data_IF_892315798579
#
_entry.id   IF_892315798579
#
_cell.length_a   1.000
_cell.length_b   1.000
_cell.length_c   1.000
_cell.angle_alpha   90.00
_cell.angle_beta   90.00
_cell.angle_gamma   90.00
#
_symmetry.space_group_name_H-M   'P 1'
#
loop_
_entity.id
_entity.type
_entity.pdbx_description
1 polymer ?
#
# COMPACT_ATOMS: atom_id res chain seq x y z
N UNK A 1 -3.17 1.89 -32.99
CA UNK A 1 -3.25 2.54 -32.17
C UNK A 1 -2.43 1.52 -31.11
N UNK A 2 -0.80 2.08 -30.76
CA UNK A 2 0.05 1.56 -29.96
C UNK A 2 -0.83 1.17 -28.89
N UNK A 3 -0.53 -0.46 -28.70
CA UNK A 3 -0.92 -0.93 -27.20
C UNK A 3 -0.77 -0.27 -25.78
N UNK A 4 -1.49 0.14 -24.37
CA UNK A 4 -1.05 0.52 -24.04
C UNK A 4 -0.31 0.16 -22.67
N UNK A 5 1.09 1.12 -22.28
CA UNK A 5 1.92 0.19 -21.72
C UNK A 5 1.95 0.52 -20.60
N UNK A 6 1.90 -0.93 -19.61
CA UNK A 6 1.72 -0.70 -17.89
C UNK A 6 3.05 -0.80 -17.12
N UNK A 7 3.57 -0.30 -16.32
CA UNK A 7 4.85 -0.21 -15.79
C UNK A 7 4.93 -0.04 -14.24
N UNK A 8 5.33 -1.21 -13.33
CA UNK A 8 5.56 -0.78 -11.75
C UNK A 8 6.67 -1.16 -11.48
N UNK A 9 6.99 -0.03 -10.26
CA UNK A 9 8.64 -0.01 -10.02
C UNK A 9 8.16 0.44 -8.38
N UNK A 10 9.54 -0.01 -7.80
CA UNK A 10 9.63 0.49 -6.29
C UNK A 10 9.98 1.55 -6.26
N UNK A 11 9.77 2.25 -5.23
CA UNK A 11 9.88 3.70 -4.95
C UNK A 11 11.06 4.33 -4.50
N UNK A 12 11.90 4.01 -5.22
CA UNK A 12 13.29 4.72 -5.09
C UNK A 12 13.86 5.99 -4.92
N UNK A 13 14.75 6.50 -4.19
CA UNK A 13 14.91 7.94 -4.41
C UNK A 13 14.54 9.13 -5.66
N UNK A 14 15.00 8.10 -6.95
CA UNK A 14 14.70 9.10 -8.22
C UNK A 14 13.49 8.66 -8.40
N UNK A 15 12.39 8.17 -8.49
CA UNK A 15 11.01 8.21 -8.11
C UNK A 15 9.96 8.73 -7.20
N UNK A 16 10.52 9.12 -6.20
CA UNK A 16 9.98 9.83 -5.28
C UNK A 16 8.62 10.97 -5.92
N UNK A 17 9.47 12.14 -6.70
CA UNK A 17 8.39 12.68 -7.48
C UNK A 17 7.58 12.33 -7.78
N UNK A 18 7.44 11.39 -8.71
CA UNK A 18 6.33 10.00 -9.34
C UNK A 18 5.56 9.71 -8.36
N UNK A 19 5.80 9.05 -6.98
CA UNK A 19 4.87 8.86 -5.74
C UNK A 19 4.32 10.46 -5.27
N UNK A 20 5.19 11.34 -5.30
CA UNK A 20 4.11 12.48 -4.58
C UNK A 20 3.53 13.01 -5.05
N UNK A 21 3.49 12.72 -6.52
CA UNK A 21 2.55 13.07 -7.35
C UNK A 21 0.95 12.96 -7.33
N UNK A 22 1.22 11.40 -7.17
CA UNK A 22 -0.39 10.49 -6.89
C UNK A 22 -0.50 10.65 -5.90
N UNK A 23 0.35 10.90 -4.64
CA UNK A 23 -0.73 10.99 -3.57
C UNK A 23 -0.94 12.44 -2.77
N UNK A 24 -0.08 12.97 -3.17
CA UNK A 24 0.35 14.69 -2.74
C UNK A 24 0.54 15.73 -3.68
N UNK A 25 -0.12 16.17 -4.97
CA UNK A 25 0.58 16.41 -5.92
C UNK A 25 0.62 17.99 -5.67
N UNK A 26 -0.22 18.88 -4.56
CA UNK A 26 -0.18 20.15 -4.02
C UNK A 26 1.04 19.92 -2.57
N UNK A 27 1.62 19.17 -2.89
CA UNK A 27 2.82 19.26 -1.45
C UNK A 27 2.51 19.55 -0.36
N UNK A 28 1.30 19.62 -0.35
CA UNK A 28 0.68 20.01 1.47
C UNK A 28 1.83 19.22 2.63
N UNK A 29 2.13 20.00 3.32
CA UNK A 29 3.43 19.35 4.30
C UNK A 29 2.36 18.83 5.54
N UNK A 30 1.63 19.22 5.44
CA UNK A 30 0.65 18.44 6.48
C UNK A 30 -0.38 16.96 5.88
N UNK A 31 -0.57 16.44 4.71
CA UNK A 31 -0.16 15.41 4.38
C UNK A 31 0.56 14.12 4.94
N UNK A 32 -0.63 13.04 4.94
CA UNK A 32 -0.03 11.71 5.73
C UNK A 32 1.28 11.33 4.94
N UNK A 33 1.35 11.32 4.03
CA UNK A 33 2.85 10.76 3.16
C UNK A 33 2.63 9.39 3.04
N UNK A 34 1.41 8.70 3.36
CA UNK A 34 1.63 6.84 4.24
C UNK A 34 2.54 6.60 5.20
N UNK A 35 2.52 7.49 5.79
CA UNK A 35 3.52 7.61 6.96
C UNK A 35 2.70 6.98 8.38
N UNK A 36 1.60 6.58 8.66
CA UNK A 36 1.22 6.13 9.68
C UNK A 36 0.98 4.57 9.89
N UNK A 37 1.33 3.86 9.22
CA UNK A 37 1.69 2.49 9.43
C UNK A 37 3.17 2.18 9.34
N UNK A 38 4.28 3.13 9.25
CA UNK A 38 5.64 3.31 9.23
C UNK A 38 6.29 4.24 10.27
N UNK A 39 5.19 5.00 10.95
CA UNK A 39 5.86 5.46 11.94
C UNK A 39 5.28 5.03 13.04
N UNK A 40 5.34 5.53 14.52
CA UNK A 40 4.74 5.40 15.78
C UNK A 40 3.81 7.11 15.38
N UNK A 41 2.68 6.87 16.23
CA UNK A 41 2.01 7.98 16.04
C UNK A 41 3.03 9.20 16.82
N UNK A 42 3.46 9.17 18.08
CA UNK A 42 3.93 10.12 18.15
C UNK A 42 5.62 10.82 17.79
N UNK A 43 5.66 9.62 17.06
CA UNK A 43 6.70 9.50 16.08
C UNK A 43 6.11 11.11 14.73
N UNK A 44 5.00 10.31 14.31
CA UNK A 44 4.23 11.58 13.37
C UNK A 44 3.94 12.87 13.48
N UNK A 45 3.76 13.07 14.98
CA UNK A 45 3.32 14.20 15.70
C UNK A 45 4.47 14.74 16.28
N UNK A 46 5.82 14.53 16.41
CA UNK A 46 6.68 15.23 16.29
C UNK A 46 7.36 15.64 15.04
N UNK A 47 7.00 15.33 14.18
CA UNK A 47 7.42 15.84 13.08
C UNK A 47 6.90 16.97 12.78
N UNK A 48 7.72 18.15 12.16
CA UNK A 48 7.07 19.60 12.10
C UNK A 48 6.74 19.29 10.06
N UNK A 49 6.54 20.74 10.31
CA UNK A 49 6.51 21.26 8.39
C UNK A 49 7.58 20.51 7.60
N UNK A 50 6.97 19.97 6.43
CA UNK A 50 8.38 19.13 5.49
C UNK A 50 9.14 18.34 6.23
N UNK A 51 8.95 17.77 7.28
CA UNK A 51 9.95 16.32 7.84
C UNK A 51 9.18 15.45 7.83
N UNK A 52 7.88 15.15 7.37
CA UNK A 52 7.26 13.97 7.00
C UNK A 52 7.48 13.62 5.45
N UNK A 53 7.53 14.83 4.62
CA UNK A 53 8.53 14.50 3.30
C UNK A 53 9.62 13.67 3.54
N UNK A 54 10.44 14.56 4.19
CA UNK A 54 11.82 13.96 4.75
C UNK A 54 11.78 12.96 5.27
N UNK A 55 11.17 12.31 5.92
CA UNK A 55 10.63 11.21 6.65
C UNK A 55 10.50 9.87 5.66
N UNK A 56 9.34 10.30 4.77
CA UNK A 56 8.95 9.23 3.48
C UNK A 56 10.53 9.02 2.54
N UNK A 57 10.85 10.14 2.34
CA UNK A 57 12.51 10.34 1.37
C UNK A 57 13.38 9.39 1.70
N UNK A 58 13.67 9.39 3.30
CA UNK A 58 14.47 8.69 3.66
C UNK A 58 13.89 6.77 3.96
N UNK A 59 12.76 6.86 4.05
CA UNK A 59 12.14 5.29 3.55
C UNK A 59 12.34 4.81 2.19
N UNK A 60 12.54 5.42 1.54
CA UNK A 60 13.22 5.39 -0.12
C UNK A 60 14.40 5.09 0.10
N UNK A 61 15.10 5.34 0.39
CA UNK A 61 16.90 4.90 0.38
C UNK A 61 17.03 3.40 1.23
N UNK A 62 16.13 3.11 1.80
CA UNK A 62 15.98 1.81 2.17
C UNK A 62 16.15 0.71 1.80
N UNK A 63 16.82 -0.84 2.39
CA UNK A 63 16.96 -1.83 1.27
C UNK A 63 15.58 -2.18 0.65
N UNK A 64 14.17 -2.18 1.35
CA UNK A 64 12.88 -2.72 0.75
C UNK A 64 12.38 -0.71 0.53
N UNK A 65 12.45 -0.45 -0.42
CA UNK A 65 11.61 1.35 -0.63
C UNK A 65 10.32 0.72 -0.08
N UNK A 66 9.01 1.67 0.30
CA UNK A 66 8.28 1.27 1.31
C UNK A 66 6.98 1.04 0.27
N UNK A 67 7.28 0.92 -1.05
CA UNK A 67 6.09 0.57 -1.93
C UNK A 67 6.28 0.60 -3.29
N UNK A 68 5.67 0.67 -4.13
CA UNK A 68 5.73 0.97 -5.79
C UNK A 68 4.59 1.69 -6.36
N UNK A 69 5.38 2.28 -7.42
CA UNK A 69 4.25 2.86 -7.94
C UNK A 69 4.17 2.53 -9.52
N UNK A 70 2.63 2.29 -9.94
CA UNK A 70 2.37 2.11 -11.35
C UNK A 70 2.09 3.29 -12.44
N UNK A 71 2.60 2.82 -13.44
CA UNK A 71 2.55 3.86 -14.87
C UNK A 71 1.47 3.03 -16.15
N UNK A 72 1.02 4.57 -16.23
CA UNK A 72 0.28 4.00 -17.31
C UNK A 72 0.51 5.24 -18.80
N UNK A 73 1.61 4.31 -19.73
CA UNK A 73 1.92 5.32 -20.72
C UNK A 73 3.24 6.33 -20.37
N UNK A 74 3.76 6.08 -19.41
CA UNK A 74 4.52 6.74 -18.49
C UNK A 74 4.34 7.36 -17.94
N UNK A 75 3.16 8.09 -17.46
CA UNK A 75 2.30 8.19 -16.54
C UNK A 75 2.16 7.74 -15.17
N UNK A 76 2.44 8.42 -14.00
CA UNK A 76 2.08 7.94 -12.93
C UNK A 76 0.67 7.89 -11.91
N UNK A 77 -0.16 6.61 -12.25
CA UNK A 77 -1.22 6.83 -11.81
C UNK A 77 -1.66 6.09 -10.43
N UNK A 78 -0.66 5.00 -9.73
CA UNK A 78 -1.38 4.64 -9.05
C UNK A 78 0.27 4.74 -7.91
N UNK A 79 -0.52 4.03 -6.41
CA UNK A 79 0.52 3.90 -5.67
C UNK A 79 0.00 2.73 -4.41
N UNK A 80 1.22 1.74 -4.18
CA UNK A 80 0.55 0.72 -3.25
C UNK A 80 1.94 1.04 -1.85
N UNK A 81 1.78 1.27 -1.05
CA UNK A 81 2.61 0.98 0.08
C UNK A 81 2.53 -0.72 0.54
N UNK A 82 4.00 -1.11 0.11
CA UNK A 82 3.95 -2.23 0.45
C UNK A 82 5.41 -2.65 1.48
N UNK A 83 5.23 -3.88 1.96
CA UNK A 83 6.90 -4.21 2.34
C UNK A 83 6.84 -4.82 3.21
N UNK A 84 8.06 -5.47 3.92
CA UNK A 84 8.19 -6.86 5.11
C UNK A 84 7.30 -6.14 6.25
N UNK A 85 6.46 -7.35 7.02
CA UNK A 85 5.68 -7.07 7.84
C UNK A 85 6.51 -6.54 9.36
N UNK A 86 7.57 -7.28 9.79
CA UNK A 86 8.48 -7.02 10.48
C UNK A 86 9.11 -5.78 10.54
N UNK A 87 9.19 -4.99 9.38
CA UNK A 87 9.58 -3.51 8.92
C UNK A 87 8.14 -2.32 8.84
N UNK A 88 7.09 -2.82 8.94
CA UNK A 88 5.70 -2.44 9.46
C UNK A 88 5.50 -2.04 11.12
N UNK A 89 5.98 -1.27 12.05
CA UNK A 89 5.60 -0.58 13.29
C UNK A 89 4.28 -0.78 13.98
N UNK A 90 3.51 -0.35 13.01
CA UNK A 90 1.95 -0.63 13.52
C UNK A 90 1.48 -1.31 13.10
N UNK A 91 2.16 -2.80 12.69
CA UNK A 91 1.36 -4.06 12.06
C UNK A 91 2.30 -5.13 13.13
N UNK A 92 3.68 -4.58 13.47
CA UNK A 92 4.44 -5.66 14.77
C UNK A 92 3.99 -5.29 16.01
N UNK A 93 3.42 -4.30 16.56
CA UNK A 93 3.17 -3.83 17.96
C UNK A 93 0.86 -3.81 17.56
N UNK A 94 0.59 -4.15 16.82
CA UNK A 94 -0.44 -4.15 16.76
C UNK A 94 -1.63 -5.12 17.37
N UNK A 95 -2.54 -5.27 18.20
CA UNK A 95 -3.38 -6.27 19.11
C UNK A 95 -4.03 -6.59 18.18
N UNK A 96 -4.63 -5.55 17.34
CA UNK A 96 -5.66 -5.67 16.38
C UNK A 96 -5.54 -6.39 15.32
N UNK A 97 -4.77 -6.61 14.52
CA UNK A 97 -3.88 -7.11 13.64
C UNK A 97 -2.69 -8.48 13.92
N UNK A 98 -3.46 -9.66 14.13
CA UNK A 98 -2.18 -10.23 14.83
C UNK A 98 -1.72 -11.07 13.25
N UNK A 99 -0.36 -11.20 13.47
CA UNK A 99 -0.28 -12.58 12.57
C UNK A 99 -1.13 -14.00 12.37
N UNK A 100 -1.40 -14.84 11.24
CA UNK A 100 -2.29 -15.77 11.82
C UNK A 100 -1.20 -16.93 11.57
N UNK A 101 0.00 -17.06 11.59
CA UNK A 101 1.05 -17.71 11.35
C UNK A 101 2.65 -17.15 11.63
N UNK A 102 3.33 -18.09 11.31
CA UNK A 102 5.20 -17.43 11.90
C UNK A 102 5.85 -17.22 9.78
N UNK A 103 4.78 -17.08 9.08
CA UNK A 103 4.90 -17.12 7.74
C UNK A 103 5.63 -15.52 7.64
N UNK A 104 6.77 -15.50 7.29
CA UNK A 104 7.14 -14.06 7.52
C UNK A 104 6.90 -13.13 5.95
N UNK A 105 5.39 -12.73 6.12
CA UNK A 105 5.00 -12.24 5.15
C UNK A 105 5.66 -10.83 4.64
N UNK A 106 4.70 -10.36 3.39
CA UNK A 106 4.99 -9.01 3.05
C UNK A 106 3.28 -8.06 3.56
N UNK A 107 3.28 -6.99 3.41
CA UNK A 107 1.63 -6.21 3.78
C UNK A 107 1.59 -5.48 3.10
N UNK A 108 -0.05 -5.22 2.25
CA UNK A 108 -0.18 -4.05 1.58
C UNK A 108 -0.83 -3.15 2.58
N UNK A 109 -0.54 -2.00 3.13
CA UNK A 109 -1.21 -1.42 3.82
C UNK A 109 -1.65 -0.05 2.99
N UNK A 110 -1.85 0.33 2.02
CA UNK A 110 -2.42 1.61 1.51
C UNK A 110 -2.34 1.46 -0.26
N UNK A 111 -3.49 1.33 -0.81
CA UNK A 111 -3.93 1.52 -1.61
C UNK A 111 -4.11 2.44 -2.58
N UNK A 112 -3.73 3.37 -3.63
CA UNK A 112 -4.30 4.54 -3.60
C UNK A 112 -4.24 4.73 -5.50
N UNK A 113 -5.31 4.92 -5.71
CA UNK A 113 -5.26 5.41 -7.52
C UNK A 113 -5.51 6.74 -7.50
N UNK A 114 -4.79 7.65 -8.36
CA UNK A 114 -4.89 8.86 -8.56
C UNK A 114 -6.16 9.45 -9.24
N UNK A 115 -6.46 10.99 -9.19
CA UNK A 115 -7.77 11.20 -9.29
C UNK A 115 -8.00 11.08 -10.86
N UNK A 116 -9.09 10.95 -11.34
CA UNK A 116 -8.84 10.49 -13.00
C UNK A 116 -8.47 9.94 -13.64
N UNK A 117 -8.35 8.54 -12.81
CA UNK A 117 -7.70 7.46 -13.27
C UNK A 117 -8.60 6.45 -13.25
N UNK A 118 -9.35 6.19 -12.08
CA UNK A 118 -10.13 5.21 -11.37
C UNK A 118 -11.29 4.54 -12.52
N UNK A 119 -11.14 3.07 -12.04
CA UNK A 119 -11.87 2.19 -12.80
C UNK A 119 -11.77 2.18 -14.56
N UNK A 120 -9.98 2.46 -14.53
CA UNK A 120 -9.25 2.13 -15.97
C UNK A 120 -8.13 0.65 -15.95
N UNK A 121 -8.38 0.03 -14.38
CA UNK A 121 -7.59 -0.81 -14.96
C UNK A 121 -6.35 -0.81 -13.72
N UNK A 122 -5.97 0.56 -13.14
CA UNK A 122 -4.70 0.56 -12.43
C UNK A 122 -4.49 -0.14 -11.36
N UNK A 123 -5.76 -0.47 -10.54
CA UNK A 123 -5.56 -1.35 -9.06
C UNK A 123 -5.20 -2.69 -9.56
N UNK A 124 -5.70 -3.28 -10.48
CA UNK A 124 -5.26 -4.53 -11.03
C UNK A 124 -3.42 -4.52 -11.39
N UNK A 125 -3.34 -3.78 -12.17
CA UNK A 125 -1.78 -3.64 -12.43
C UNK A 125 -1.08 -3.68 -11.34
N UNK A 126 -1.62 -2.16 -10.46
CA UNK A 126 -0.59 -2.06 -9.12
C UNK A 126 -0.60 -2.84 -8.47
N UNK A 127 -1.35 -3.68 -8.22
CA UNK A 127 -1.68 -5.18 -7.04
C UNK A 127 -0.54 -6.30 -7.73
N UNK A 128 -0.86 -6.35 -9.16
CA UNK A 128 0.29 -7.24 -9.66
C UNK A 128 2.03 -7.14 -9.43
N UNK A 129 1.85 -5.34 -9.90
CA UNK A 129 3.28 -4.67 -9.57
C UNK A 129 3.74 -5.31 -8.04
N UNK A 130 3.11 -4.85 -7.05
CA UNK A 130 3.44 -5.09 -5.82
C UNK A 130 3.50 -6.47 -5.67
N UNK A 131 2.92 -7.14 -6.00
CA UNK A 131 3.05 -8.79 -5.62
C UNK A 131 4.38 -9.31 -6.46
N UNK A 132 5.00 -8.75 -7.87
CA UNK A 132 5.93 -9.35 -8.03
C UNK A 132 7.06 -8.21 -7.30
N UNK A 133 7.19 -7.02 -7.00
CA UNK A 133 8.18 -6.52 -5.84
C UNK A 133 8.40 -7.60 -4.89
N UNK A 134 7.56 -7.68 -4.38
CA UNK A 134 7.28 -8.52 -3.09
C UNK A 134 7.97 -10.04 -3.10
N UNK A 135 7.53 -10.85 -4.50
CA UNK A 135 8.21 -12.06 -4.78
C UNK A 135 10.10 -11.34 -5.39
N UNK A 136 10.27 -11.03 -5.98
CA UNK A 136 11.48 -10.76 -6.47
C UNK A 136 12.77 -9.76 -5.12
N UNK A 137 11.81 -9.78 -3.83
CA UNK A 137 12.36 -9.53 -3.11
C UNK A 137 12.75 -10.47 -2.14
N UNK A 138 12.50 -11.50 -2.43
CA UNK A 138 12.07 -13.04 -1.66
C UNK A 138 10.96 -13.37 -0.59
N UNK A 139 10.31 -12.71 -0.92
CA UNK A 139 8.83 -12.90 0.30
C UNK A 139 8.21 -14.24 -0.12
N UNK A 140 7.77 -14.86 0.77
CA UNK A 140 7.04 -15.90 0.42
C UNK A 140 5.20 -16.12 0.29
N UNK A 141 5.28 -14.88 0.91
CA UNK A 141 3.92 -14.49 0.35
C UNK A 141 3.27 -13.15 0.76
N UNK A 142 2.64 -12.87 0.50
CA UNK A 142 1.88 -11.00 0.65
C UNK A 142 0.32 -11.45 1.07
N UNK A 143 0.12 -10.21 2.29
CA UNK A 143 -1.08 -10.31 3.07
C UNK A 143 -1.30 -8.72 2.76
N UNK A 144 -3.09 -9.08 2.79
CA UNK A 144 -3.41 -7.31 3.16
C UNK A 144 -4.66 -7.45 3.90
N UNK A 145 -5.08 -6.71 4.52
CA UNK A 145 -5.95 -6.06 5.22
C UNK A 145 -7.54 -5.47 5.24
N UNK A 146 -8.24 -5.76 4.12
CA UNK A 146 -9.12 -5.27 3.18
C UNK A 146 -10.64 -5.06 4.51
N UNK A 147 -11.78 -4.18 4.30
CA UNK A 147 -12.94 -4.76 4.25
C UNK A 147 -13.91 -5.64 2.93
N UNK A 148 -14.39 -5.76 3.50
CA UNK A 148 -15.84 -6.96 2.76
C UNK A 148 -17.21 -5.43 2.86
N UNK A 149 -17.32 -4.73 1.89
CA UNK A 149 -18.54 -3.50 2.42
C UNK A 149 -19.85 -4.13 1.34
N UNK A 150 -20.77 -3.77 2.56
CA UNK A 150 -22.16 -4.62 0.97
C UNK A 150 -22.95 -3.87 0.07
N UNK A 151 -21.64 -2.59 -0.43
CA UNK A 151 -21.87 -1.70 -1.33
C UNK A 151 -20.83 -0.78 -1.71
N UNK A 152 -20.84 0.42 -2.08
CA UNK A 152 -19.52 0.93 -2.71
C UNK A 152 -19.24 1.91 -1.07
N UNK A 153 -18.07 1.91 -1.14
CA UNK A 153 -17.12 2.31 0.26
C UNK A 153 -16.98 3.76 0.39
N UNK A 154 -16.99 4.71 1.06
CA UNK A 154 -16.23 6.09 1.15
C UNK A 154 -14.43 6.06 0.95
N UNK A 155 -14.31 7.02 0.11
CA UNK A 155 -13.26 6.89 -0.46
C UNK A 155 -12.03 7.38 -0.05
N UNK A 156 -12.23 7.82 1.23
CA UNK A 156 -11.79 7.83 2.25
C UNK A 156 -11.34 7.21 3.28
N UNK A 157 -11.88 5.79 3.16
CA UNK A 157 -11.54 4.74 4.07
C UNK A 157 -11.13 3.71 2.58
N UNK A 158 -11.23 3.67 1.35
CA UNK A 158 -10.95 2.66 0.37
C UNK A 158 -9.41 3.02 0.36
N UNK A 159 -8.40 3.50 1.22
CA UNK A 159 -6.86 2.70 1.08
C UNK A 159 -6.49 1.88 1.52
N UNK A 160 -7.47 0.59 2.49
CA UNK A 160 -7.55 -0.49 2.89
C UNK A 160 -7.73 -1.19 1.60
N UNK A 161 -8.78 -0.96 0.99
CA UNK A 161 -9.46 -1.70 -0.18
C UNK A 161 -10.41 -2.43 0.01
N UNK A 162 -10.77 -3.34 -0.35
CA UNK A 162 -11.66 -4.38 -0.59
C UNK A 162 -11.54 -5.83 -0.83
N UNK A 163 -12.08 -6.72 -0.42
CA UNK A 163 -12.17 -8.11 -0.27
C UNK A 163 -12.52 -8.79 -2.24
N UNK A 164 -13.13 -7.88 -2.97
CA UNK A 164 -13.32 -8.14 -3.96
C UNK A 164 -11.89 -7.81 -4.92
N UNK A 165 -11.39 -6.83 -4.48
CA UNK A 165 -10.12 -6.09 -5.24
C UNK A 165 -8.95 -7.43 -4.80
N UNK A 166 -8.70 -7.24 -3.81
CA UNK A 166 -8.02 -8.77 -3.65
C UNK A 166 -8.04 -9.81 -4.44
N UNK A 167 -9.28 -10.54 -3.79
CA UNK A 167 -9.60 -11.54 -4.66
C UNK A 167 -8.98 -11.21 -6.21
N UNK A 168 -9.90 -10.53 -7.03
CA UNK A 168 -9.38 -10.60 -8.31
C UNK A 168 -7.44 -10.05 -8.80
N UNK A 169 -6.82 -10.14 -7.78
CA UNK A 169 -5.35 -9.97 -7.65
C UNK A 169 -4.84 -11.60 -6.94
N UNK A 170 -6.06 -12.35 -7.16
CA UNK A 170 -5.45 -13.94 -6.48
C UNK A 170 -5.00 -13.95 -4.90
N UNK A 171 -5.63 -13.23 -4.31
CA UNK A 171 -5.50 -13.36 -2.65
C UNK A 171 -6.96 -14.09 -2.10
N UNK A 172 -7.04 -14.65 -1.26
CA UNK A 172 -8.02 -15.65 -0.58
C UNK A 172 -7.46 -15.08 0.68
N UNK A 173 -8.96 -15.24 1.21
CA UNK A 173 -9.18 -14.92 3.11
C UNK A 173 -8.59 -16.15 4.09
N UNK A 174 -8.03 -15.32 4.62
CA UNK A 174 -7.15 -16.71 5.61
C UNK A 174 -7.52 -16.47 6.80
N UNK A 175 -8.26 -15.39 7.47
CA UNK A 175 -8.39 -15.43 8.75
C UNK A 175 -9.42 -13.56 8.79
N UNK A 176 -9.50 -13.19 9.88
CA UNK A 176 -9.95 -12.07 10.74
C UNK A 176 -9.00 -11.16 11.40
N UNK A 177 -9.19 -9.80 11.76
CA UNK A 177 -8.58 -9.07 12.71
C UNK A 177 -10.18 -8.65 13.48
N UNK A 178 -9.39 -7.97 14.45
CA UNK A 178 -10.10 -7.20 15.49
C UNK A 178 -10.09 -5.76 15.02
N UNK A 179 -9.45 -5.52 14.25
CA UNK A 179 -9.35 -3.93 13.80
C UNK A 179 -10.54 -3.77 12.77
N UNK A 180 -11.31 -2.18 13.03
CA UNK A 180 -12.06 -2.25 12.27
C UNK A 180 -11.81 -0.98 11.13
N UNK A 181 -12.86 -0.76 10.00
CA UNK A 181 -12.18 0.53 8.73
C UNK A 181 -13.63 0.53 8.33
N UNK A 182 -14.15 1.95 8.56
CA UNK A 182 -15.57 2.44 8.09
C UNK A 182 -16.84 1.50 8.90
N UNK A 183 -16.62 1.16 9.90
CA UNK A 183 -17.53 0.28 11.15
C UNK A 183 -17.57 -1.23 10.49
N UNK A 184 -16.65 -1.67 9.58
CA UNK A 184 -16.62 -2.66 8.98
C UNK A 184 -15.38 -3.43 10.13
N UNK A 185 -15.10 -5.05 10.16
CA UNK A 185 -14.56 -5.65 10.12
C UNK A 185 -13.35 -6.18 9.26
N UNK A 186 -11.84 -5.38 9.44
CA UNK A 186 -11.01 -5.99 8.55
C UNK A 186 -10.60 -7.70 8.40
N UNK A 187 -10.41 -8.31 7.29
CA UNK A 187 -10.28 -9.61 6.95
C UNK A 187 -8.58 -9.63 6.82
N UNK A 188 -8.08 -10.76 6.98
CA UNK A 188 -6.77 -11.15 6.40
C UNK A 188 -6.75 -11.85 5.54
N UNK A 189 -6.32 -11.33 4.15
CA UNK A 189 -6.20 -11.97 3.19
C UNK A 189 -4.96 -12.19 2.50
N UNK A 190 -4.49 -13.23 1.95
CA UNK A 190 -3.21 -13.71 1.89
C UNK A 190 -2.88 -14.24 0.37
N UNK A 191 -2.11 -13.76 -0.40
CA UNK A 191 -1.51 -14.57 -2.02
C UNK A 191 -0.10 -15.46 -1.96
N UNK A 192 -0.26 -16.60 -1.76
CA UNK A 192 1.14 -17.31 -1.72
C UNK A 192 1.87 -17.11 -2.84
N UNK A 193 3.58 -16.72 -2.92
CA UNK A 193 4.11 -16.59 -3.80
C UNK A 193 5.29 -17.97 -4.33
N UNK A 194 5.13 -19.16 -3.48
CA UNK A 194 5.62 -20.37 -3.93
C UNK A 194 4.79 -21.02 -4.61
#
# INVERSE_FOLDING_TARGET
>A
MHPSVWETHPVTPDRFEDFADVINRSRRPTHCWCLSHRLQPAQVQSLGDGSREGAMRALCEQQHPPGVVTYHDGEPVGWCSIGPRSEIPRLTRSRLIRPVDDVPVWSVICVVVRAGHRRTGVTAHLLEGAVAYAAGSGAPAVEAYPVDPPGRMDLTMAFVGTRTMFERAGFRVVGTTDAVADGLPRLVMRRDLT
#
